data_IF_995813457535
#
_entry.id   IF_995813457535
#
_cell.length_a   1.000
_cell.length_b   1.000
_cell.length_c   1.000
_cell.angle_alpha   90.00
_cell.angle_beta   90.00
_cell.angle_gamma   90.00
#
_symmetry.space_group_name_H-M   'P 1'
#
loop_
_entity.id
_entity.type
_entity.pdbx_description
1 polymer ?
#
# COMPACT_ATOMS: atom_id res chain seq x y z
N UNK A 1 6.35 1.82 -11.88
CA UNK A 1 6.14 1.97 -10.60
C UNK A 1 5.21 0.48 -9.81
N UNK A 2 6.06 -0.47 -8.73
CA UNK A 2 5.14 -1.45 -8.78
C UNK A 2 5.36 -1.50 -7.30
N UNK A 3 3.80 -1.92 -6.61
CA UNK A 3 3.48 -2.05 -5.35
C UNK A 3 3.97 -3.50 -5.25
N UNK A 4 4.38 -3.91 -3.87
CA UNK A 4 4.41 -5.23 -3.58
C UNK A 4 3.62 -5.42 -1.83
N UNK A 5 2.69 -6.28 -2.02
CA UNK A 5 2.29 -6.27 -0.29
C UNK A 5 2.18 -7.58 -0.02
N UNK A 6 2.80 -8.18 0.93
CA UNK A 6 3.31 -8.85 1.99
C UNK A 6 1.76 -9.05 2.92
N UNK A 7 0.97 -9.89 2.64
CA UNK A 7 -0.11 -9.93 3.99
C UNK A 7 0.35 -10.81 4.93
N UNK A 8 0.20 -10.06 6.33
CA UNK A 8 0.41 -11.13 7.44
C UNK A 8 -0.85 -10.97 7.85
N UNK A 9 -0.67 -12.07 9.06
CA UNK A 9 -2.19 -11.79 10.01
C UNK A 9 -2.06 -10.58 10.77
N UNK A 10 -1.25 -9.61 11.45
CA UNK A 10 -1.24 -8.54 12.35
C UNK A 10 -1.22 -7.36 10.94
N UNK A 11 -0.45 -7.19 10.06
CA UNK A 11 0.04 -6.18 8.94
C UNK A 11 0.09 -6.59 7.73
N UNK A 12 -0.19 -5.54 7.26
CA UNK A 12 -0.25 -5.73 5.52
C UNK A 12 0.62 -4.47 5.34
N UNK A 13 2.23 -5.15 4.76
CA UNK A 13 3.44 -4.36 4.68
C UNK A 13 3.03 -4.12 3.27
N UNK A 14 4.08 -2.69 2.50
CA UNK A 14 3.20 -2.52 1.28
C UNK A 14 4.62 -1.61 1.16
N UNK A 15 5.54 -2.56 -0.15
CA UNK A 15 7.07 -2.29 -0.50
C UNK A 15 6.44 -1.33 -1.93
N UNK A 16 7.09 -0.04 -1.94
CA UNK A 16 7.19 0.75 -3.62
C UNK A 16 8.42 1.27 -3.66
N UNK A 17 8.31 0.12 -5.32
CA UNK A 17 9.58 0.07 -6.24
C UNK A 17 9.69 1.11 -7.36
N UNK A 18 10.94 1.67 -7.54
CA UNK A 18 10.95 2.58 -9.08
C UNK A 18 12.10 1.90 -9.68
N UNK A 19 12.33 1.26 -10.30
CA UNK A 19 13.59 1.03 -11.30
C UNK A 19 14.78 0.07 -10.61
N UNK A 20 13.85 -1.03 -10.19
CA UNK A 20 14.77 -1.71 -9.00
C UNK A 20 15.51 -1.43 -7.16
N UNK A 21 14.44 -0.28 -7.57
CA UNK A 21 15.14 0.30 -5.86
C UNK A 21 13.77 0.47 -5.21
N UNK A 22 13.67 0.27 -4.10
CA UNK A 22 12.60 0.28 -2.63
C UNK A 22 12.69 1.71 -2.63
N UNK A 23 11.50 2.63 -3.42
CA UNK A 23 11.47 4.21 -3.06
C UNK A 23 10.43 4.40 -1.47
N UNK A 24 9.50 3.48 -0.59
CA UNK A 24 8.83 3.61 0.55
C UNK A 24 8.60 2.44 0.69
N UNK A 25 8.64 1.87 1.90
CA UNK A 25 7.81 1.16 2.87
C UNK A 25 7.07 1.21 4.17
N UNK A 26 5.91 0.90 4.26
CA UNK A 26 4.78 1.03 4.93
C UNK A 26 3.57 -0.03 5.22
N UNK A 27 3.34 0.46 6.29
CA UNK A 27 2.57 -0.89 6.79
C UNK A 27 0.80 -0.38 7.14
N UNK A 28 -0.02 -1.20 6.85
CA UNK A 28 -1.78 -1.12 7.19
C UNK A 28 -1.90 -2.40 8.29
N UNK A 29 -2.57 -2.26 9.09
CA UNK A 29 -2.95 -2.95 9.79
C UNK A 29 -4.46 -4.20 8.61
N UNK A 30 -3.83 -5.22 9.18
CA UNK A 30 -4.83 -6.45 8.37
C UNK A 30 -5.95 -6.29 8.34
N UNK A 31 -6.53 -5.95 9.82
CA UNK A 31 -8.35 -5.74 9.98
C UNK A 31 -8.74 -4.76 8.59
N UNK A 32 -8.01 -3.76 8.62
CA UNK A 32 -8.44 -2.80 7.26
C UNK A 32 -8.29 -3.27 6.12
N UNK A 33 -7.79 -4.41 5.88
CA UNK A 33 -8.04 -5.04 4.63
C UNK A 33 -9.22 -6.00 4.28
N UNK A 34 -9.89 -6.24 5.49
CA UNK A 34 -10.82 -7.53 5.39
C UNK A 34 -12.17 -6.55 4.78
N UNK A 35 -12.42 -5.14 4.51
CA UNK A 35 -13.20 -4.71 3.90
C UNK A 35 -12.40 -3.80 2.62
N UNK A 36 -12.83 -3.83 1.20
CA UNK A 36 -11.86 -3.19 0.43
C UNK A 36 -12.33 -1.81 0.53
N UNK A 37 -13.55 -1.04 0.30
CA UNK A 37 -13.30 0.37 0.77
C UNK A 37 -12.85 1.03 1.70
N UNK A 38 -12.47 0.36 2.73
CA UNK A 38 -11.62 0.87 4.02
C UNK A 38 -9.94 0.42 3.63
N UNK A 39 -9.81 -0.41 2.82
CA UNK A 39 -8.17 -0.56 2.88
C UNK A 39 -7.76 0.19 1.74
N UNK A 40 -8.92 0.26 0.51
CA UNK A 40 -8.82 1.96 -0.58
C UNK A 40 -8.44 2.95 0.05
N UNK A 41 -9.36 3.27 0.85
CA UNK A 41 -8.60 4.53 1.52
C UNK A 41 -8.03 4.93 2.91
N UNK A 42 -7.66 3.98 3.11
CA UNK A 42 -6.73 3.70 3.99
C UNK A 42 -5.14 3.90 3.41
N UNK A 43 -5.30 3.07 1.84
CA UNK A 43 -4.01 3.09 1.43
C UNK A 43 -3.96 4.59 0.59
N UNK A 44 -5.34 4.96 -0.21
CA UNK A 44 -4.72 6.01 -0.68
C UNK A 44 -4.53 7.10 -0.09
N UNK A 45 -4.80 7.49 1.30
CA UNK A 45 -4.55 8.37 2.30
C UNK A 45 -2.95 8.39 2.73
N UNK A 46 -2.37 6.93 3.01
CA UNK A 46 -0.96 6.78 3.16
C UNK A 46 -0.16 7.35 1.76
N UNK A 47 -0.45 7.36 0.66
CA UNK A 47 0.09 7.40 -0.67
C UNK A 47 -0.42 8.67 -0.63
N UNK A 48 -1.31 9.67 -0.62
CA UNK A 48 -0.98 11.08 -0.58
C UNK A 48 -0.11 11.84 -0.06
N UNK A 49 -0.40 11.17 1.26
CA UNK A 49 1.20 11.92 2.11
C UNK A 49 2.29 11.86 1.93
N UNK A 50 2.86 10.14 0.97
CA UNK A 50 3.98 10.17 0.79
C UNK A 50 3.99 10.95 -0.82
N UNK A 51 3.16 11.63 -1.44
CA UNK A 51 3.36 12.04 -2.54
C UNK A 51 3.49 10.83 -3.94
N UNK A 52 3.34 9.91 -3.37
CA UNK A 52 3.16 8.80 -4.22
C UNK A 52 1.63 8.44 -5.12
N UNK A 53 2.41 8.79 -6.33
CA UNK A 53 1.01 8.57 -7.32
C UNK A 53 1.13 7.05 -8.11
N UNK A 54 0.10 6.04 -8.52
CA UNK A 54 0.43 5.11 -9.38
C UNK A 54 -1.21 5.32 -9.66
N UNK A 55 -1.32 4.45 -10.80
CA UNK A 55 -2.54 4.05 -11.68
C UNK A 55 -3.05 2.56 -10.74
N UNK A 56 -3.89 2.86 -9.93
CA UNK A 56 -4.55 1.31 -9.53
C UNK A 56 -5.42 1.12 -10.43
N UNK A 57 -5.19 0.28 -11.54
CA UNK A 57 -5.99 -0.13 -12.63
C UNK A 57 -6.80 -1.36 -12.04
N UNK A 58 -8.31 -1.54 -12.20
CA UNK A 58 -9.20 -2.70 -11.42
C UNK A 58 -9.49 -3.12 -12.40
#
# INVERSE_FOLDING_TARGET
MIAVFDVGNTNITIGVFQNNKIIDVFRIPTIFGKQENIFYKKLKRKLNKKNIKFLMAF
#
